data_IF_213100509469
#
_entry.id   IF_213100509469
#
_cell.length_a   1.000
_cell.length_b   1.000
_cell.length_c   1.000
_cell.angle_alpha   90.00
_cell.angle_beta   90.00
_cell.angle_gamma   90.00
#
_symmetry.space_group_name_H-M   'P 1'
#
loop_
_entity.id
_entity.type
_entity.pdbx_description
1 polymer ?
#
# COMPACT_ATOMS: atom_id res chain seq x y z
N UNK A 1 -4.59 -2.20 5.48
CA UNK A 1 -4.66 -0.79 4.50
C UNK A 1 -4.64 0.53 5.58
N UNK A 2 -4.38 1.31 6.87
CA UNK A 2 -4.04 2.38 7.04
C UNK A 2 -2.41 2.89 6.79
N UNK A 3 -1.75 1.91 7.19
CA UNK A 3 -0.28 2.07 7.10
C UNK A 3 0.05 2.09 5.23
N UNK A 4 -0.84 2.09 4.01
CA UNK A 4 -0.32 2.28 2.79
C UNK A 4 -0.86 3.68 2.83
N UNK A 5 -1.91 4.55 3.17
CA UNK A 5 -2.10 5.99 3.24
C UNK A 5 -1.28 6.77 3.34
N UNK A 6 -0.56 6.61 4.66
CA UNK A 6 0.18 7.26 5.47
C UNK A 6 1.35 6.41 6.36
N UNK A 7 2.19 6.15 6.13
CA UNK A 7 3.57 4.78 6.81
C UNK A 7 3.81 5.29 8.52
N UNK A 8 3.32 6.83 8.04
CA UNK A 8 3.64 8.07 9.75
C UNK A 8 2.25 7.43 10.33
N UNK A 9 1.30 6.61 10.04
CA UNK A 9 0.40 6.97 11.16
C UNK A 9 0.59 6.02 11.93
N UNK A 10 -0.47 6.55 13.71
CA UNK A 10 -0.17 5.92 14.39
C UNK A 10 -1.41 5.61 15.20
N UNK A 11 -1.57 4.62 15.67
CA UNK A 11 -3.24 4.12 15.96
C UNK A 11 -2.84 4.41 17.50
N UNK A 12 -4.16 5.44 18.34
CA UNK A 12 -3.44 4.72 20.20
C UNK A 12 -5.17 4.13 20.04
N UNK A 13 -4.74 3.78 21.24
CA UNK A 13 -6.12 2.80 21.90
C UNK A 13 -6.36 3.18 23.18
N UNK A 14 -7.78 3.89 22.89
CA UNK A 14 -8.18 4.24 24.40
C UNK A 14 -9.28 3.43 25.05
N UNK A 15 -8.72 3.00 26.04
CA UNK A 15 -10.10 2.56 26.99
C UNK A 15 -10.81 3.20 28.35
N UNK A 16 -11.65 2.85 28.69
CA UNK A 16 -12.22 3.57 29.92
C UNK A 16 -11.12 5.45 30.12
N UNK A 17 -11.42 6.26 29.17
CA UNK A 17 -11.10 7.21 29.50
C UNK A 17 -9.26 7.69 29.03
N UNK A 18 -8.39 6.44 29.25
CA UNK A 18 -7.14 6.07 29.41
C UNK A 18 -6.49 5.16 28.32
N UNK A 19 -5.26 6.16 27.66
CA UNK A 19 -4.46 5.49 26.54
C UNK A 19 -3.63 4.65 27.29
N UNK A 20 -4.30 3.41 25.99
CA UNK A 20 -3.06 1.92 26.92
C UNK A 20 -2.09 1.77 25.69
N UNK A 21 -2.66 1.66 24.60
CA UNK A 21 -1.66 1.53 23.57
C UNK A 21 -1.24 2.20 22.38
N UNK A 22 -0.27 1.92 21.67
CA UNK A 22 0.19 3.43 20.60
C UNK A 22 0.63 2.21 19.90
N UNK A 23 0.16 2.09 18.46
CA UNK A 23 1.01 1.19 17.61
C UNK A 23 1.44 2.05 16.24
N UNK A 24 2.45 2.10 15.80
CA UNK A 24 2.95 2.32 14.67
C UNK A 24 2.12 2.01 13.73
N UNK A 25 1.89 1.88 12.46
CA UNK A 25 1.10 1.24 11.36
C UNK A 25 2.35 1.49 10.13
N UNK A 26 3.34 -0.21 10.07
CA UNK A 26 3.81 0.10 8.60
C UNK A 26 3.56 -0.30 7.40
N UNK A 27 3.88 0.61 6.44
CA UNK A 27 3.39 -0.10 5.17
C UNK A 27 2.90 -1.53 4.70
N UNK A 28 1.86 -2.16 4.51
CA UNK A 28 2.05 -3.98 3.88
C UNK A 28 3.34 -3.96 3.14
N UNK A 29 3.89 -5.10 2.92
CA UNK A 29 4.84 -5.65 1.74
C UNK A 29 4.34 -5.92 0.54
N UNK A 30 2.91 -5.57 0.98
CA UNK A 30 2.14 -6.62 -0.84
C UNK A 30 0.90 -5.72 -0.74
N UNK A 31 0.11 -5.05 -1.84
CA UNK A 31 -1.23 -4.85 -1.88
C UNK A 31 -1.48 -5.50 -3.07
N UNK A 32 -3.01 -6.01 -3.01
CA UNK A 32 -3.62 -6.82 -4.15
C UNK A 32 -5.17 -5.79 -4.70
N UNK A 33 -4.72 -5.22 -5.64
CA UNK A 33 -6.82 -4.60 -6.05
C UNK A 33 -7.07 -3.74 -6.14
N UNK A 34 -5.96 -2.61 -5.00
CA UNK A 34 -6.22 -1.46 -4.32
C UNK A 34 -5.26 -0.54 -5.30
N UNK A 35 -4.37 -0.67 -5.53
CA UNK A 35 -3.45 0.11 -6.43
C UNK A 35 -3.52 -0.27 -8.00
N UNK A 36 -3.92 0.78 -8.74
CA UNK A 36 -3.48 0.79 -10.49
C UNK A 36 -2.44 0.95 -11.07
N UNK A 37 -1.97 0.14 -11.92
CA UNK A 37 -0.50 0.58 -12.67
C UNK A 37 -0.71 1.78 -13.43
N UNK A 38 0.44 2.69 -12.97
CA UNK A 38 0.41 4.21 -14.29
C UNK A 38 1.49 3.87 -15.17
N UNK A 39 1.97 2.59 -15.38
CA UNK A 39 2.73 2.52 -16.89
C UNK A 39 1.35 2.27 -17.76
N UNK A 40 1.49 2.81 -18.80
CA UNK A 40 0.24 2.89 -19.88
C UNK A 40 0.55 1.83 -20.70
N UNK A 41 2.01 1.47 -20.45
CA UNK A 41 2.13 -0.37 -21.71
C UNK A 41 2.04 -1.17 -21.11
N UNK A 42 1.67 -1.18 -19.68
CA UNK A 42 1.09 -2.46 -18.91
C UNK A 42 0.02 -3.38 -19.09
N UNK A 43 0.18 -4.95 -19.12
CA UNK A 43 -0.90 -5.44 -19.48
C UNK A 43 -1.93 -5.36 -18.96
N UNK A 44 -2.10 -4.68 -17.51
CA UNK A 44 -3.03 -4.28 -16.50
C UNK A 44 -4.15 -2.91 -17.29
N UNK A 45 -3.16 -2.53 -17.95
CA UNK A 45 -4.03 -1.01 -18.40
C UNK A 45 -4.77 -1.63 -20.15
N UNK A 46 -4.59 -2.76 -20.63
CA UNK A 46 -5.21 -3.13 -21.57
C UNK A 46 -6.10 -3.84 -21.96
N UNK A 47 -5.84 -4.98 -20.59
CA UNK A 47 -6.86 -6.35 -20.47
C UNK A 47 -7.19 -5.75 -19.21
N UNK A 48 -8.48 -6.24 -18.95
CA UNK A 48 -9.16 -6.48 -17.47
C UNK A 48 -9.16 -7.56 -16.76
N UNK A 49 -7.86 -6.73 -16.02
CA UNK A 49 -7.27 -7.85 -14.87
C UNK A 49 -7.50 -7.47 -13.25
N UNK A 50 -8.10 -8.22 -12.66
CA UNK A 50 -8.75 -7.91 -11.45
C UNK A 50 -7.48 -8.39 -10.36
N UNK A 51 -8.05 -8.00 -8.93
CA UNK A 51 -6.89 -8.47 -8.04
C UNK A 51 -5.19 -8.13 -8.53
N UNK A 52 -4.30 -7.29 -9.68
CA UNK A 52 -2.94 -7.02 -9.64
C UNK A 52 -2.54 -6.50 -8.55
N UNK A 53 -1.40 -7.59 -8.27
CA UNK A 53 -0.53 -7.42 -6.89
C UNK A 53 0.68 -6.54 -7.18
N UNK A 54 1.03 -5.37 -5.91
CA UNK A 54 2.03 -4.99 -5.97
C UNK A 54 2.69 -4.82 -4.90
N UNK A 55 4.01 -4.89 -5.09
CA UNK A 55 5.44 -5.16 -3.85
C UNK A 55 5.75 -3.81 -3.41
N UNK A 56 5.96 -4.07 -1.90
CA UNK A 56 6.91 -2.49 -1.49
C UNK A 56 8.27 -3.04 -2.07
N UNK A 57 9.28 -1.76 -2.36
CA UNK A 57 10.27 -1.50 -2.69
C UNK A 57 11.09 -0.56 -2.02
N UNK A 58 9.94 0.40 -1.28
CA UNK A 58 10.71 1.32 -0.68
C UNK A 58 9.46 1.90 0.36
N UNK A 59 9.63 1.03 1.43
CA UNK A 59 8.71 1.88 2.25
C UNK A 59 8.78 3.24 2.99
N UNK A 60 10.10 3.71 2.87
CA UNK A 60 10.28 5.11 2.93
C UNK A 60 9.09 6.08 2.44
N UNK A 61 8.93 6.02 0.99
CA UNK A 61 8.49 6.74 -0.05
C UNK A 61 6.93 6.03 -0.82
N UNK A 62 6.99 5.23 0.15
CA UNK A 62 5.70 4.04 0.26
C UNK A 62 5.26 3.83 -1.33
N UNK A 63 6.55 3.45 -1.95
CA UNK A 63 6.49 3.25 -3.54
C UNK A 63 6.50 1.71 -3.69
N UNK A 64 5.75 1.27 -4.39
CA UNK A 64 5.60 -0.62 -4.93
C UNK A 64 5.67 -0.52 -6.71
N UNK A 65 5.88 -1.59 -6.40
CA UNK A 65 6.23 -2.33 -7.75
C UNK A 65 4.89 -2.99 -8.27
N UNK A 66 4.57 -2.77 -9.54
CA UNK A 66 3.76 -3.63 -10.28
C UNK A 66 3.79 -4.91 -10.54
N UNK A 67 3.02 -6.17 -10.55
CA UNK A 67 3.72 -7.53 -10.31
C UNK A 67 4.27 -8.07 -11.88
N UNK A 68 3.52 -7.11 -12.91
CA UNK A 68 3.30 -7.48 -14.20
C UNK A 68 4.77 -6.68 -15.21
N UNK A 69 5.03 -5.43 -14.75
CA UNK A 69 6.18 -4.97 -15.71
C UNK A 69 7.01 -3.78 -14.72
N UNK A 70 7.07 -3.87 -13.29
CA UNK A 70 8.09 -3.26 -12.30
C UNK A 70 7.45 -1.70 -11.94
N UNK A 71 7.13 -1.33 -13.07
CA UNK A 71 6.60 0.66 -12.36
C UNK A 71 6.39 0.32 -11.57
N UNK A 72 7.31 1.59 -11.01
CA UNK A 72 6.75 1.94 -9.32
C UNK A 72 5.40 2.96 -9.36
N UNK A 73 4.81 2.30 -8.37
CA UNK A 73 3.35 3.45 -7.78
C UNK A 73 3.52 3.72 -6.92
N UNK A 74 2.26 5.19 -6.73
CA UNK A 74 1.88 4.88 -5.12
C UNK A 74 0.75 4.94 -4.57
N UNK A 75 -0.48 5.02 -4.25
CA UNK A 75 -1.62 5.29 -3.60
C UNK A 75 -1.64 6.70 -4.18
#
# INVERSE_FOLDING_TARGET
MLGLIDPDVTISYIKDGERINKVSLTPPETVTGILACKNPRCITNQERIHNVTFYLVDAKSNQYACEYCDARTHL
#
